data_IF_312895764450
#
_entry.id   IF_312895764450
#
_cell.length_a   1.000
_cell.length_b   1.000
_cell.length_c   1.000
_cell.angle_alpha   90.00
_cell.angle_beta   90.00
_cell.angle_gamma   90.00
#
_symmetry.space_group_name_H-M   'P 1'
#
loop_
_entity.id
_entity.type
_entity.pdbx_description
1 polymer ?
#
# COMPACT_ATOMS: atom_id res chain seq x y z
N UNK A 1 -15.43 12.21 26.30
CA UNK A 1 -14.69 13.54 26.22
C UNK A 1 -14.54 13.94 24.72
N UNK A 2 -14.48 13.34 23.77
CA UNK A 2 -14.35 13.62 22.26
C UNK A 2 -15.73 13.85 21.45
N UNK A 3 -15.87 15.39 21.65
CA UNK A 3 -17.38 15.52 20.97
C UNK A 3 -16.95 16.04 19.33
N UNK A 4 -15.74 16.09 19.52
CA UNK A 4 -15.21 16.56 18.51
C UNK A 4 -13.83 16.44 17.79
N UNK A 5 -12.72 15.60 18.50
CA UNK A 5 -10.89 15.64 18.56
C UNK A 5 -10.96 13.90 17.92
N UNK A 6 -10.02 13.42 18.22
CA UNK A 6 -9.71 12.37 18.08
C UNK A 6 -9.41 11.32 19.26
N UNK A 7 -9.49 10.02 19.08
CA UNK A 7 -10.11 9.33 20.19
C UNK A 7 -8.68 8.40 20.84
N UNK A 8 -7.58 8.66 20.58
CA UNK A 8 -6.25 8.11 20.61
C UNK A 8 -5.64 8.12 21.76
N UNK A 9 -6.60 8.65 22.51
CA UNK A 9 -5.88 8.70 24.11
C UNK A 9 -7.43 7.93 24.96
N UNK A 10 -8.76 7.77 24.33
CA UNK A 10 -9.36 6.43 25.35
C UNK A 10 -9.08 5.60 26.20
N UNK A 11 -8.19 5.04 25.80
CA UNK A 11 -7.43 4.13 26.45
C UNK A 11 -6.72 4.79 28.18
N UNK A 12 -7.13 6.14 28.35
CA UNK A 12 -6.69 6.77 29.55
C UNK A 12 -7.89 6.37 30.69
N UNK A 13 -8.87 6.19 30.27
CA UNK A 13 -10.01 6.05 30.72
C UNK A 13 -10.25 4.63 31.53
N UNK A 14 -9.48 3.37 30.79
CA UNK A 14 -9.44 1.88 31.40
C UNK A 14 -7.83 2.05 32.45
N UNK A 15 -6.67 2.99 32.19
CA UNK A 15 -5.65 3.25 32.96
C UNK A 15 -6.31 3.98 34.44
N UNK A 16 -7.38 4.56 34.30
CA UNK A 16 -8.05 5.47 35.19
C UNK A 16 -8.72 4.57 36.65
N UNK A 17 -9.86 3.92 35.80
CA UNK A 17 -10.52 2.60 36.31
C UNK A 17 -9.65 1.70 36.76
N UNK A 18 -8.31 1.14 35.80
CA UNK A 18 -7.64 -0.05 37.08
C UNK A 18 -6.86 0.32 37.95
N UNK A 19 -6.44 1.83 37.54
CA UNK A 19 -6.04 2.65 38.75
C UNK A 19 -6.57 2.56 39.95
N UNK A 20 -8.20 3.25 40.21
CA UNK A 20 -8.93 2.95 41.41
C UNK A 20 -9.35 1.57 41.64
N UNK A 21 -9.64 0.43 41.32
CA UNK A 21 -9.32 -0.88 41.46
C UNK A 21 -8.04 -1.58 42.56
N UNK A 22 -6.87 -1.10 41.99
CA UNK A 22 -5.63 -1.19 42.92
C UNK A 22 -5.44 -0.27 43.80
N UNK A 23 -6.09 0.48 43.65
CA UNK A 23 -5.66 2.18 44.98
C UNK A 23 -5.11 1.35 46.96
N UNK A 24 -5.99 -0.01 46.90
CA UNK A 24 -5.48 0.01 48.19
C UNK A 24 -4.48 -0.76 48.41
N UNK A 25 -3.97 -1.17 47.38
CA UNK A 25 -2.36 -1.66 47.22
C UNK A 25 -1.14 -1.37 47.36
N UNK A 26 -1.42 0.02 47.52
CA UNK A 26 -0.04 0.45 47.31
C UNK A 26 1.11 0.67 46.73
N UNK A 27 1.04 -0.42 45.14
CA UNK A 27 2.38 -0.76 44.82
C UNK A 27 2.40 -0.09 43.49
N UNK A 28 1.50 0.63 42.74
CA UNK A 28 1.50 1.03 41.28
C UNK A 28 1.57 2.33 40.78
N UNK A 29 2.34 3.50 40.77
CA UNK A 29 2.03 4.66 40.25
C UNK A 29 1.15 4.93 39.04
N UNK A 30 -0.10 6.00 39.02
CA UNK A 30 -0.41 6.12 37.82
C UNK A 30 0.45 6.52 36.51
N UNK A 31 1.66 7.02 37.01
CA UNK A 31 2.26 7.16 35.65
C UNK A 31 2.73 6.08 35.37
N UNK A 32 3.36 5.30 35.96
CA UNK A 32 3.83 3.79 35.51
C UNK A 32 3.00 3.08 34.14
N UNK A 33 1.54 3.28 34.81
CA UNK A 33 0.51 2.55 34.38
C UNK A 33 0.43 3.17 33.11
N UNK A 34 0.61 4.60 32.95
CA UNK A 34 -0.25 5.08 31.50
C UNK A 34 1.17 4.74 30.52
N UNK A 35 2.16 5.24 31.06
CA UNK A 35 3.64 4.43 30.35
C UNK A 35 3.78 3.05 29.75
N UNK A 36 3.20 2.37 30.66
CA UNK A 36 3.05 0.38 30.41
C UNK A 36 2.00 0.74 28.95
N UNK A 37 1.07 1.50 29.12
CA UNK A 37 -0.46 1.10 28.50
C UNK A 37 -0.20 1.84 26.93
N UNK A 38 0.34 3.15 27.18
CA UNK A 38 1.23 3.50 26.08
C UNK A 38 2.32 3.64 24.87
N UNK A 39 2.73 2.55 25.64
CA UNK A 39 4.43 2.30 25.41
C UNK A 39 4.55 1.20 24.19
N UNK A 40 4.69 1.65 23.28
CA UNK A 40 5.34 0.66 22.18
C UNK A 40 6.26 -0.41 22.39
N UNK A 41 6.33 -1.67 21.95
CA UNK A 41 7.38 -2.46 22.26
C UNK A 41 7.10 -3.63 20.57
N UNK A 42 7.83 -3.23 19.80
CA UNK A 42 7.81 -3.90 18.52
C UNK A 42 8.07 -5.64 18.88
N UNK A 43 6.79 -6.25 18.18
CA UNK A 43 7.60 -7.79 18.46
C UNK A 43 9.01 -8.79 17.41
N UNK A 44 9.00 -7.89 16.52
CA UNK A 44 10.60 -7.57 15.99
C UNK A 44 11.18 -6.64 15.94
N UNK A 45 12.00 -6.66 16.50
CA UNK A 45 12.88 -5.42 16.29
C UNK A 45 13.37 -4.92 15.14
N UNK A 46 13.02 -3.43 14.60
CA UNK A 46 13.36 -3.01 13.28
C UNK A 46 14.55 -2.38 13.45
N UNK A 47 14.94 -2.83 11.92
CA UNK A 47 16.59 -2.66 11.45
C UNK A 47 16.44 -1.07 11.27
N UNK A 48 17.41 -0.27 12.21
CA UNK A 48 17.25 0.91 11.92
C UNK A 48 18.54 1.23 11.34
N UNK A 49 19.33 0.72 10.55
CA UNK A 49 20.33 0.94 9.75
C UNK A 49 20.16 1.64 8.41
N UNK A 50 20.17 2.30 7.88
CA UNK A 50 19.92 2.65 6.62
C UNK A 50 20.51 2.49 5.99
N UNK A 51 20.55 1.50 4.42
CA UNK A 51 21.92 1.37 3.23
C UNK A 51 22.20 2.78 3.24
N UNK A 52 23.54 3.07 2.78
CA UNK A 52 24.21 4.38 1.99
C UNK A 52 24.08 4.13 0.43
N UNK A 53 23.20 2.88 -0.28
CA UNK A 53 22.95 3.04 -1.45
C UNK A 53 21.78 2.25 -1.76
N UNK A 54 20.51 3.67 -2.20
CA UNK A 54 18.85 2.95 -2.44
C UNK A 54 18.56 3.60 -3.96
N UNK A 55 18.00 1.96 -4.33
CA UNK A 55 17.17 1.77 -5.54
C UNK A 55 15.94 2.61 -5.80
N UNK A 56 15.39 2.92 -6.60
CA UNK A 56 14.22 4.09 -6.55
C UNK A 56 13.73 3.26 -7.73
N UNK A 57 12.59 2.71 -7.87
CA UNK A 57 12.29 2.35 -9.34
C UNK A 57 10.72 3.42 -9.19
N UNK A 58 10.64 4.11 -10.34
CA UNK A 58 10.06 5.41 -10.96
C UNK A 58 8.64 4.95 -11.15
N UNK A 59 7.66 5.92 -11.83
CA UNK A 59 6.34 5.10 -12.22
C UNK A 59 6.12 4.33 -13.85
N UNK A 60 7.80 5.18 -14.65
CA UNK A 60 7.45 5.22 -15.99
C UNK A 60 6.81 6.01 -17.10
N UNK A 61 6.23 5.40 -18.00
CA UNK A 61 5.40 6.81 -18.96
C UNK A 61 4.28 6.56 -18.21
N UNK A 62 3.39 7.96 -18.21
CA UNK A 62 2.63 8.55 -18.29
C UNK A 62 0.83 7.61 -18.50
N UNK A 63 0.51 7.34 -17.69
CA UNK A 63 -1.05 6.53 -18.03
C UNK A 63 -2.39 7.30 -17.26
N UNK A 64 -3.31 7.00 -18.08
CA UNK A 64 -4.45 7.36 -17.11
C UNK A 64 -4.36 6.27 -15.69
N UNK A 65 -4.92 7.27 -14.46
CA UNK A 65 -4.83 6.45 -13.61
C UNK A 65 -3.27 5.90 -12.94
N UNK A 66 -2.52 6.57 -13.64
CA UNK A 66 -0.91 6.70 -13.32
C UNK A 66 0.11 7.73 -13.87
N UNK A 67 -0.09 9.18 -13.11
CA UNK A 67 0.31 10.17 -14.22
C UNK A 67 1.62 10.69 -13.14
N UNK A 68 1.71 12.27 -13.20
CA UNK A 68 2.34 12.94 -12.58
C UNK A 68 2.82 13.06 -11.26
N UNK A 69 1.93 12.18 -10.26
CA UNK A 69 1.79 12.27 -8.73
C UNK A 69 3.27 11.65 -8.15
N UNK A 70 3.86 10.70 -9.32
CA UNK A 70 4.72 9.44 -8.82
C UNK A 70 5.95 10.88 -9.68
N UNK A 71 5.96 11.34 -10.45
CA UNK A 71 6.98 12.76 -10.52
C UNK A 71 7.43 13.12 -9.21
N UNK A 72 6.53 13.72 -9.12
CA UNK A 72 6.21 14.23 -7.74
C UNK A 72 7.04 13.82 -6.31
N UNK A 73 6.26 12.49 -6.08
CA UNK A 73 6.71 11.97 -4.57
C UNK A 73 7.81 11.05 -4.81
N UNK A 74 8.44 10.44 -6.67
CA UNK A 74 9.82 10.21 -6.32
C UNK A 74 11.09 11.25 -6.10
N UNK A 75 10.41 12.35 -6.77
CA UNK A 75 11.43 13.49 -6.04
C UNK A 75 11.83 13.61 -4.82
N UNK A 76 10.39 13.95 -4.09
CA UNK A 76 11.01 14.20 -2.84
C UNK A 76 11.74 13.13 -2.48
N UNK A 77 11.20 11.93 -2.16
CA UNK A 77 11.98 10.58 -2.19
C UNK A 77 13.36 10.67 -2.23
N UNK A 78 13.81 10.90 -3.33
CA UNK A 78 15.28 11.49 -3.93
C UNK A 78 16.10 12.35 -2.98
N UNK A 79 15.08 13.54 -3.01
CA UNK A 79 15.35 14.54 -1.93
C UNK A 79 15.59 14.40 -0.55
N UNK A 80 14.61 13.91 0.20
CA UNK A 80 14.88 13.03 1.58
C UNK A 80 16.26 12.30 1.84
N UNK A 81 16.43 11.08 0.63
CA UNK A 81 17.76 10.59 0.76
C UNK A 81 18.87 11.18 0.66
N UNK A 82 18.88 12.42 -0.23
CA UNK A 82 20.28 13.22 -0.47
C UNK A 82 20.32 14.17 1.02
N UNK A 83 19.14 14.67 1.26
CA UNK A 83 19.35 15.18 2.78
C UNK A 83 20.22 14.26 3.70
N UNK A 84 20.02 13.03 3.77
CA UNK A 84 20.31 12.04 4.84
C UNK A 84 22.06 11.65 4.37
N UNK A 85 21.92 12.26 3.62
CA UNK A 85 23.98 11.72 2.58
C UNK A 85 23.82 10.32 2.19
N UNK A 86 22.42 9.87 1.77
CA UNK A 86 22.06 8.43 0.83
C UNK A 86 22.23 8.62 -0.44
N UNK A 87 23.33 7.21 -1.27
CA UNK A 87 22.99 7.83 -2.37
C UNK A 87 22.02 7.40 -3.43
N UNK A 88 21.77 7.80 -4.40
CA UNK A 88 20.38 7.44 -5.15
C UNK A 88 20.41 6.83 -6.40
N UNK A 89 20.01 5.84 -6.82
CA UNK A 89 20.00 5.23 -7.81
C UNK A 89 18.57 5.07 -8.60
N UNK A 90 18.11 5.88 -10.01
CA UNK A 90 16.93 5.76 -9.98
C UNK A 90 16.46 4.75 -11.57
N UNK A 91 15.82 4.14 -11.74
CA UNK A 91 15.03 3.28 -12.68
C UNK A 91 14.35 3.78 -13.05
N UNK A 92 13.50 4.61 -14.40
CA UNK A 92 12.52 5.28 -14.91
C UNK A 92 12.60 5.08 -16.37
N UNK A 93 12.08 5.19 -17.95
CA UNK A 93 12.29 5.04 -18.85
C UNK A 93 11.68 6.30 -19.00
N UNK A 94 10.87 7.58 -18.34
CA UNK A 94 10.36 8.48 -18.76
C UNK A 94 11.11 9.80 -18.69
N UNK A 95 11.70 9.73 -20.04
CA UNK A 95 12.64 11.09 -19.64
C UNK A 95 11.93 12.79 -19.46
N UNK A 96 10.55 12.50 -19.16
CA UNK A 96 10.36 14.04 -19.57
C UNK A 96 9.51 13.50 -17.69
N UNK A 97 10.13 13.26 -16.95
CA UNK A 97 10.40 13.89 -15.27
C UNK A 97 11.46 14.54 -14.93
N UNK A 98 10.71 15.72 -13.40
CA UNK A 98 11.80 15.91 -13.06
C UNK A 98 12.73 14.88 -12.40
N UNK A 99 12.11 13.93 -11.63
CA UNK A 99 12.99 12.80 -10.84
C UNK A 99 14.08 12.22 -11.61
N UNK A 100 14.28 12.51 -13.13
CA UNK A 100 15.01 12.02 -14.03
C UNK A 100 16.32 13.26 -14.70
N UNK A 101 15.94 14.49 -14.02
CA UNK A 101 16.75 15.30 -14.32
C UNK A 101 18.24 15.49 -13.99
N UNK A 102 18.98 15.32 -14.18
CA UNK A 102 20.41 15.76 -14.22
C UNK A 102 20.55 16.35 -12.78
N UNK A 103 20.85 15.78 -11.72
CA UNK A 103 21.31 16.57 -10.64
C UNK A 103 20.68 16.59 -9.56
N UNK A 104 19.40 15.31 -9.66
CA UNK A 104 18.75 15.07 -8.80
C UNK A 104 18.57 13.68 -8.10
N UNK A 105 19.05 12.96 -9.40
CA UNK A 105 19.74 11.39 -8.70
C UNK A 105 20.88 11.04 -8.78
N UNK A 106 21.47 10.58 -8.27
CA UNK A 106 23.37 10.26 -8.22
C UNK A 106 23.46 9.05 -9.47
N UNK A 107 22.61 8.73 -10.10
CA UNK A 107 22.27 7.72 -11.12
C UNK A 107 21.04 7.34 -11.32
N UNK A 108 21.04 7.47 -12.99
CA UNK A 108 19.71 7.11 -13.50
C UNK A 108 20.07 6.76 -14.51
N UNK A 109 18.61 5.84 -14.81
CA UNK A 109 18.80 4.46 -16.15
C UNK A 109 17.15 4.73 -16.36
N UNK A 110 17.57 4.87 -17.84
CA UNK A 110 16.36 5.00 -18.75
C UNK A 110 16.18 3.50 -19.44
N UNK A 111 15.74 2.75 -18.47
CA UNK A 111 15.44 0.98 -18.95
C UNK A 111 14.17 0.96 -18.37
N UNK A 112 13.30 -0.19 -19.23
CA UNK A 112 12.36 -0.70 -19.11
C UNK A 112 11.82 -1.23 -17.46
N UNK A 113 10.88 -1.03 -17.06
CA UNK A 113 10.47 -1.03 -15.44
C UNK A 113 9.71 -2.68 -15.23
N UNK A 114 10.80 -4.02 -15.95
CA UNK A 114 10.73 -4.95 -15.70
C UNK A 114 11.58 -5.44 -15.16
N UNK A 115 10.88 -6.86 -14.34
CA UNK A 115 12.26 -7.71 -13.50
C UNK A 115 13.61 -7.91 -13.62
N UNK A 116 13.48 -8.12 -15.42
CA UNK A 116 14.58 -8.65 -15.94
C UNK A 116 15.66 -7.40 -15.87
N UNK A 117 15.53 -6.22 -16.64
CA UNK A 117 16.34 -4.58 -16.68
C UNK A 117 16.50 -4.45 -15.10
N UNK A 118 15.72 -4.69 -14.12
CA UNK A 118 15.61 -4.14 -12.57
C UNK A 118 16.44 -5.04 -11.85
N UNK A 119 16.63 -6.07 -12.31
CA UNK A 119 17.55 -7.06 -11.41
C UNK A 119 18.47 -7.30 -12.22
N UNK A 120 19.53 -6.23 -13.46
CA UNK A 120 20.34 -6.02 -13.84
C UNK A 120 20.88 -5.13 -13.61
N UNK A 121 19.97 -3.93 -13.12
CA UNK A 121 20.40 -2.28 -12.26
C UNK A 121 20.94 -3.03 -10.76
N UNK A 122 20.27 -3.87 -10.52
CA UNK A 122 20.48 -4.02 -8.47
C UNK A 122 21.82 -4.85 -8.93
N UNK A 123 22.02 -5.95 -10.06
CA UNK A 123 23.59 -6.71 -10.15
C UNK A 123 24.75 -5.64 -10.05
N UNK A 124 24.41 -4.53 -10.92
CA UNK A 124 25.72 -3.63 -10.91
C UNK A 124 25.57 -2.53 -10.13
N UNK A 125 24.69 -2.62 -9.60
CA UNK A 125 24.68 -1.36 -8.80
C UNK A 125 24.86 -1.39 -7.36
N UNK A 126 24.56 -2.73 -6.56
CA UNK A 126 24.64 -3.53 -5.64
C UNK A 126 23.99 -2.43 -4.50
N UNK A 127 22.55 -1.91 -4.61
CA UNK A 127 22.09 -1.30 -3.74
C UNK A 127 21.97 -1.89 -2.68
N UNK A 128 21.74 -1.53 -1.09
CA UNK A 128 21.55 -2.03 0.12
C UNK A 128 20.07 -1.72 0.44
N UNK A 129 19.42 -1.23 -0.37
CA UNK A 129 17.95 -1.41 0.08
C UNK A 129 16.95 -1.02 -1.10
N UNK A 130 16.23 -0.96 -1.37
CA UNK A 130 15.15 -0.59 -2.32
C UNK A 130 13.48 0.30 -1.96
N UNK A 131 13.35 0.79 -2.68
CA UNK A 131 11.79 1.72 -2.37
C UNK A 131 10.87 1.67 -3.46
N UNK A 132 10.10 1.30 -3.36
CA UNK A 132 8.78 0.95 -4.22
C UNK A 132 7.39 1.30 -4.72
N UNK A 133 7.54 2.13 -3.21
CA UNK A 133 6.06 2.76 -2.97
C UNK A 133 5.84 4.19 -3.86
N UNK A 134 7.10 5.10 -4.50
CA UNK A 134 7.07 5.71 -4.78
C UNK A 134 6.55 5.78 -6.67
N UNK A 135 7.11 4.49 -7.40
CA UNK A 135 6.09 4.83 -8.67
C UNK A 135 5.00 3.57 -8.94
N UNK A 136 3.66 3.69 -8.25
CA UNK A 136 2.56 3.77 -8.42
C UNK A 136 2.44 1.85 -8.33
N UNK A 137 1.69 1.35 -8.97
CA UNK A 137 1.31 -0.38 -9.55
C UNK A 137 2.57 -0.63 -10.39
N UNK A 138 3.06 0.44 -10.99
CA UNK A 138 3.80 -0.59 -12.10
C UNK A 138 5.20 -0.97 -11.09
N UNK A 139 5.66 0.15 -9.94
CA UNK A 139 7.14 -0.07 -8.99
C UNK A 139 7.03 -1.37 -8.02
N UNK A 140 5.12 -1.19 -8.07
CA UNK A 140 4.64 -2.49 -6.70
C UNK A 140 4.80 -3.88 -7.89
N UNK A 141 4.15 -3.80 -8.92
CA UNK A 141 3.96 -5.00 -9.64
C UNK A 141 5.36 -5.84 -9.69
N UNK A 142 6.66 -4.95 -9.94
CA UNK A 142 7.51 -4.95 -10.50
C UNK A 142 8.72 -5.49 -9.19
N UNK A 143 8.29 -4.92 -8.60
CA UNK A 143 8.76 -5.57 -6.76
C UNK A 143 8.13 -6.86 -6.87
N UNK A 144 7.04 -7.10 -6.30
CA UNK A 144 6.12 -8.43 -6.55
C UNK A 144 6.95 -9.62 -7.23
N UNK A 145 7.30 -9.51 -8.11
CA UNK A 145 7.99 -10.48 -9.28
C UNK A 145 9.33 -10.78 -9.01
N UNK A 146 9.82 -9.38 -8.76
CA UNK A 146 11.69 -9.52 -8.09
C UNK A 146 11.48 -10.11 -6.16
N UNK A 147 10.44 -10.38 -5.39
CA UNK A 147 10.73 -11.15 -4.63
C UNK A 147 10.11 -12.33 -4.54
N UNK A 148 9.30 -12.81 -5.62
CA UNK A 148 8.49 -13.77 -5.98
C UNK A 148 10.03 -14.44 -6.62
N UNK A 149 10.84 -13.91 -7.43
CA UNK A 149 12.08 -14.11 -8.03
C UNK A 149 13.26 -14.50 -7.24
N UNK A 150 13.07 -14.20 -5.99
CA UNK A 150 14.30 -14.35 -4.65
C UNK A 150 15.31 -13.60 -4.83
N UNK A 151 15.37 -12.52 -5.97
CA UNK A 151 15.90 -11.49 -6.53
C UNK A 151 16.61 -10.53 -5.00
N UNK A 152 15.40 -10.05 -4.10
CA UNK A 152 15.76 -9.29 -2.95
C UNK A 152 17.02 -9.97 -2.34
N UNK A 153 16.67 -11.27 -1.69
CA UNK A 153 17.53 -12.04 -0.82
C UNK A 153 18.61 -12.70 -1.80
N UNK A 154 18.71 -12.85 -2.95
CA UNK A 154 20.22 -13.13 -3.93
C UNK A 154 21.27 -12.01 -3.64
N UNK A 155 20.42 -10.52 -3.96
CA UNK A 155 21.65 -9.40 -3.77
C UNK A 155 21.56 -9.24 -2.18
N UNK A 156 21.17 -9.36 -1.60
CA UNK A 156 20.87 -8.38 -0.30
C UNK A 156 20.81 -7.20 -0.44
N UNK A 157 19.77 -7.34 -1.09
CA UNK A 157 18.88 -5.86 -1.29
C UNK A 157 17.63 -5.63 -0.23
N UNK A 158 17.36 -5.19 0.58
CA UNK A 158 16.20 -4.61 1.64
C UNK A 158 14.98 -4.29 1.61
N UNK A 159 14.10 -4.22 1.17
CA UNK A 159 12.93 -3.44 0.95
C UNK A 159 12.89 -2.29 2.16
N UNK A 160 12.67 -1.19 1.49
CA UNK A 160 12.44 -0.10 2.34
C UNK A 160 10.89 0.27 2.51
N UNK A 161 10.85 0.97 3.49
CA UNK A 161 9.19 1.46 4.03
C UNK A 161 8.19 0.24 4.13
N UNK A 162 7.42 0.44 3.44
CA UNK A 162 6.05 -0.66 3.52
C UNK A 162 6.66 -2.17 3.32
N UNK A 163 6.40 -2.97 4.11
CA UNK A 163 7.17 -4.62 4.10
C UNK A 163 6.47 -5.29 2.71
N UNK A 164 7.05 -5.85 1.64
CA UNK A 164 6.13 -6.67 0.61
C UNK A 164 5.54 -7.65 0.62
N UNK A 165 5.31 -7.81 2.38
CA UNK A 165 4.32 -8.66 2.61
C UNK A 165 2.97 -7.80 2.64
N UNK A 166 3.08 -6.67 3.46
CA UNK A 166 2.19 -5.71 3.66
C UNK A 166 1.41 -5.29 2.05
N UNK A 167 2.31 -5.25 1.06
CA UNK A 167 2.00 -4.19 -0.13
C UNK A 167 1.03 -6.11 -0.70
N UNK A 168 1.49 -7.16 -0.67
CA UNK A 168 1.09 -8.15 -1.17
C UNK A 168 -0.82 -8.44 -0.79
N UNK A 169 -0.50 -8.21 0.66
CA UNK A 169 -1.47 -8.36 1.80
C UNK A 169 -2.54 -7.12 1.19
N UNK A 170 -2.56 -6.15 0.52
CA UNK A 170 -3.20 -4.91 0.66
C UNK A 170 -3.54 -4.97 -0.91
N UNK A 171 -2.77 -5.61 -2.00
CA UNK A 171 -3.34 -5.68 -3.45
C UNK A 171 -4.41 -6.66 -3.52
N UNK A 172 -4.18 -8.17 -3.26
CA UNK A 172 -4.80 -9.40 -2.89
C UNK A 172 -6.25 -8.88 -2.20
N UNK A 173 -7.38 -8.63 -3.02
CA UNK A 173 -9.11 -8.45 -2.47
C UNK A 173 -9.42 -9.45 -1.15
N UNK A 174 -8.89 -10.33 -1.78
CA UNK A 174 -9.47 -11.64 -1.02
C UNK A 174 -8.31 -11.68 0.40
N UNK A 175 -7.26 -11.44 0.74
CA UNK A 175 -6.44 -11.34 1.47
C UNK A 175 -6.66 -10.10 2.41
N UNK A 176 -7.32 -9.07 1.97
CA UNK A 176 -7.15 -7.94 2.46
C UNK A 176 -8.47 -7.54 2.85
N UNK A 177 -9.63 -8.47 2.42
CA UNK A 177 -11.32 -8.74 3.49
C UNK A 177 -10.61 -9.60 4.54
N UNK A 178 -9.91 -10.35 4.42
CA UNK A 178 -9.81 -11.29 5.66
C UNK A 178 -8.93 -10.67 6.49
N UNK A 179 -8.08 -10.09 6.31
CA UNK A 179 -7.09 -8.94 7.26
C UNK A 179 -8.09 -8.34 7.77
N UNK A 180 -9.21 -7.42 7.03
CA UNK A 180 -10.13 -6.26 7.43
C UNK A 180 -11.05 -6.96 8.89
N UNK A 181 -11.98 -8.37 7.93
CA UNK A 181 -12.27 -9.11 9.05
C UNK A 181 -11.79 -9.92 10.54
N UNK A 182 -10.86 -9.66 10.31
CA UNK A 182 -9.59 -10.49 11.94
C UNK A 182 -9.29 -9.12 12.77
N UNK A 183 -9.65 -7.89 12.04
CA UNK A 183 -10.36 -6.45 13.42
C UNK A 183 -11.31 -6.31 14.02
N UNK A 184 -12.35 -7.14 12.97
CA UNK A 184 -13.98 -6.77 13.71
C UNK A 184 -14.47 -5.77 12.56
N UNK A 185 -13.48 -5.37 11.27
CA UNK A 185 -14.12 -4.56 10.57
C UNK A 185 -14.86 -4.91 9.19
N UNK A 186 -15.53 -4.42 8.58
CA UNK A 186 -16.44 -4.53 7.18
C UNK A 186 -15.81 -3.98 6.30
N UNK A 187 -16.13 -5.46 5.10
CA UNK A 187 -15.67 -4.84 3.49
C UNK A 187 -17.12 -4.93 3.08
N UNK A 188 -17.18 -4.00 1.82
CA UNK A 188 -18.77 -4.78 0.87
C UNK A 188 -18.39 -5.90 0.52
N UNK A 189 -19.81 -6.78 0.65
CA UNK A 189 -19.78 -8.14 0.08
C UNK A 189 -18.91 -8.44 -0.89
N UNK A 190 -18.30 -9.00 -1.31
CA UNK A 190 -17.67 -9.34 -2.41
C UNK A 190 -17.03 -10.30 -2.98
N UNK A 191 -16.88 -10.57 -4.22
CA UNK A 191 -16.57 -11.70 -4.51
C UNK A 191 -15.64 -11.76 -5.98
N UNK A 192 -14.08 -12.51 -5.33
CA UNK A 192 -12.81 -13.00 -6.72
C UNK A 192 -13.45 -13.92 -7.88
N UNK A 193 -13.71 -13.69 -8.98
CA UNK A 193 -13.91 -14.62 -10.06
C UNK A 193 -12.88 -14.66 -11.59
N UNK A 194 -13.07 -15.64 -11.81
CA UNK A 194 -11.52 -15.90 -13.05
C UNK A 194 -12.58 -16.58 -14.71
N UNK A 195 -14.00 -16.16 -14.55
CA UNK A 195 -14.63 -16.12 -15.41
C UNK A 195 -15.76 -15.40 -15.72
N UNK A 196 -16.16 -15.33 -17.04
CA UNK A 196 -17.60 -14.32 -17.00
C UNK A 196 -18.64 -15.39 -16.47
N UNK A 197 -18.85 -16.45 -16.81
CA UNK A 197 -19.61 -16.90 -15.79
C UNK A 197 -19.94 -17.25 -13.93
N UNK A 198 -18.42 -17.06 -13.80
CA UNK A 198 -18.45 -17.20 -12.53
C UNK A 198 -18.99 -15.65 -11.54
N UNK A 199 -18.61 -14.55 -12.79
CA UNK A 199 -19.13 -13.46 -12.28
C UNK A 199 -20.56 -13.22 -12.26
N UNK A 200 -21.36 -13.84 -13.57
CA UNK A 200 -22.98 -14.15 -13.25
C UNK A 200 -23.41 -14.54 -12.34
N UNK A 201 -22.52 -15.61 -11.43
CA UNK A 201 -23.24 -16.66 -10.52
C UNK A 201 -22.78 -15.83 -9.23
N UNK A 202 -21.88 -15.22 -9.31
CA UNK A 202 -21.85 -14.11 -7.92
C UNK A 202 -22.37 -12.99 -7.86
N UNK A 203 -23.20 -12.52 -9.04
CA UNK A 203 -24.26 -11.37 -8.72
C UNK A 203 -25.21 -11.82 -8.34
N UNK A 204 -25.82 -13.06 -8.64
CA UNK A 204 -27.16 -14.08 -8.71
C UNK A 204 -26.77 -13.86 -6.98
N UNK A 205 -25.63 -14.01 -6.33
CA UNK A 205 -25.94 -14.45 -4.84
C UNK A 205 -25.80 -12.87 -4.40
N UNK A 206 -25.35 -12.01 -4.62
CA UNK A 206 -25.11 -10.74 -4.59
C UNK A 206 -26.02 -9.75 -4.78
N UNK A 207 -26.35 -10.12 -5.39
CA UNK A 207 -27.77 -9.03 -6.04
C UNK A 207 -27.44 -7.52 -6.57
N UNK A 208 -28.14 -7.35 -8.08
CA UNK A 208 -28.11 -6.25 -8.51
C UNK A 208 -28.71 -5.02 -7.75
N UNK A 209 -27.71 -3.91 -8.46
CA UNK A 209 -26.93 -3.52 -8.59
C UNK A 209 -25.39 -3.88 -8.51
N UNK A 210 -24.64 -4.44 -9.08
CA UNK A 210 -23.07 -5.10 -8.57
C UNK A 210 -22.37 -3.93 -9.13
N UNK A 211 -20.78 -4.06 -8.43
CA UNK A 211 -19.80 -3.10 -9.10
C UNK A 211 -18.59 -4.40 -9.96
N UNK A 212 -18.06 -4.13 -10.66
CA UNK A 212 -17.13 -5.00 -11.60
C UNK A 212 -16.11 -4.22 -11.50
N UNK A 213 -14.90 -4.98 -10.99
CA UNK A 213 -13.19 -4.07 -11.27
C UNK A 213 -12.55 -5.58 -11.43
N UNK A 214 -11.36 -5.06 -12.04
CA UNK A 214 -10.39 -6.00 -12.57
C UNK A 214 -9.26 -5.49 -11.19
N UNK A 215 -8.73 -6.76 -11.18
CA UNK A 215 -7.66 -7.02 -10.06
C UNK A 215 -6.22 -6.26 -10.74
N UNK A 216 -5.40 -5.94 -9.78
CA UNK A 216 -4.08 -5.27 -10.07
C UNK A 216 -3.96 -4.09 -11.21
N UNK A 217 -4.91 -3.26 -10.71
CA UNK A 217 -5.31 -1.87 -11.68
C UNK A 217 -5.85 -0.75 -11.33
N UNK A 218 -4.99 0.09 -10.98
CA UNK A 218 -5.26 1.77 -10.72
C UNK A 218 -5.94 2.52 -11.74
N UNK A 219 -7.09 3.59 -11.20
CA UNK A 219 -7.73 4.50 -12.23
C UNK A 219 -8.93 3.80 -12.49
N UNK A 220 -9.26 2.58 -12.13
CA UNK A 220 -10.51 1.93 -12.62
C UNK A 220 -10.52 1.99 -13.82
N UNK A 221 -9.66 1.33 -14.09
CA UNK A 221 -8.99 0.57 -15.97
C UNK A 221 -10.19 -0.69 -16.07
N UNK A 222 -11.35 -1.15 -16.94
CA UNK A 222 -11.70 -2.26 -16.97
C UNK A 222 -12.88 -2.37 -15.77
N UNK A 223 -13.03 -1.40 -15.20
CA UNK A 223 -14.33 -1.21 -13.94
C UNK A 223 -15.50 -0.82 -14.09
N UNK A 224 -17.21 -1.23 -13.60
CA UNK A 224 -18.07 -0.46 -14.32
C UNK A 224 -19.15 -0.68 -13.22
N UNK A 225 -20.52 -0.62 -13.42
CA UNK A 225 -21.75 -0.88 -12.71
C UNK A 225 -22.30 -1.46 -13.32
N UNK A 226 -22.80 -3.01 -13.08
CA UNK A 226 -24.22 -3.61 -13.84
C UNK A 226 -24.88 -3.31 -12.78
N UNK A 227 -26.42 -2.91 -13.85
CA UNK A 227 -27.49 -2.74 -13.14
C UNK A 227 -28.61 -4.71 -13.04
N UNK A 228 -27.78 -5.11 -14.70
CA UNK A 228 -28.38 -6.79 -14.70
C UNK A 228 -27.13 -6.96 -15.13
N UNK A 229 -27.25 -8.74 -15.76
CA UNK A 229 -26.74 -9.70 -16.33
C UNK A 229 -25.99 -9.48 -17.61
N UNK A 230 -26.64 -8.59 -18.25
CA UNK A 230 -26.26 -8.74 -20.08
C UNK A 230 -25.10 -7.42 -19.68
N UNK A 231 -25.21 -6.62 -18.74
CA UNK A 231 -24.08 -5.19 -18.35
C UNK A 231 -22.94 -6.18 -18.01
N UNK A 232 -23.21 -6.11 -17.05
CA UNK A 232 -21.86 -7.49 -16.27
C UNK A 232 -21.35 -8.40 -16.91
N UNK A 233 -21.64 -9.07 -18.16
CA UNK A 233 -21.31 -10.04 -19.30
C UNK A 233 -20.77 -9.24 -19.99
N UNK A 234 -21.05 -8.01 -20.09
CA UNK A 234 -20.19 -7.10 -21.20
C UNK A 234 -18.70 -6.60 -20.78
N UNK A 235 -19.03 -6.03 -18.93
CA UNK A 235 -17.53 -5.44 -18.42
C UNK A 235 -17.07 -6.81 -18.08
N UNK A 236 -17.78 -7.72 -17.64
CA UNK A 236 -16.81 -8.58 -17.37
C UNK A 236 -15.47 -9.36 -18.58
N UNK A 237 -16.31 -9.55 -19.75
CA UNK A 237 -15.83 -9.72 -20.95
C UNK A 237 -14.24 -8.80 -21.07
N UNK A 238 -14.79 -7.61 -20.80
CA UNK A 238 -13.78 -6.65 -21.16
C UNK A 238 -12.72 -6.40 -20.02
N UNK A 239 -12.63 -6.56 -18.97
CA UNK A 239 -12.13 -6.78 -17.66
C UNK A 239 -10.96 -7.84 -18.07
N UNK A 240 -11.63 -9.25 -17.99
CA UNK A 240 -10.91 -10.52 -18.34
C UNK A 240 -9.69 -10.63 -19.10
N UNK A 241 -10.14 -9.57 -20.40
CA UNK A 241 -9.11 -9.35 -22.03
C UNK A 241 -7.72 -9.15 -21.09
N UNK A 242 -7.82 -8.16 -19.74
CA UNK A 242 -6.51 -7.03 -19.75
C UNK A 242 -6.33 -8.30 -18.22
N UNK A 243 -6.80 -8.62 -16.97
CA UNK A 243 -6.70 -8.68 -15.99
C UNK A 243 -7.36 -10.60 -15.91
N UNK A 244 -6.24 -11.15 -15.20
CA UNK A 244 -7.03 -12.60 -14.75
C UNK A 244 -8.10 -12.72 -13.63
N UNK A 245 -8.35 -11.59 -12.86
CA UNK A 245 -9.33 -11.77 -12.17
C UNK A 245 -10.10 -9.98 -12.24
N UNK A 246 -11.49 -10.84 -11.73
CA UNK A 246 -12.62 -9.76 -11.44
C UNK A 246 -12.95 -9.73 -10.26
N UNK A 247 -13.51 -8.71 -9.86
CA UNK A 247 -14.08 -8.75 -8.30
C UNK A 247 -15.23 -7.92 -8.73
N UNK A 248 -16.42 -8.53 -8.20
CA UNK A 248 -17.53 -8.08 -8.13
C UNK A 248 -17.97 -7.94 -6.65
N UNK A 249 -18.57 -6.54 -6.72
CA UNK A 249 -18.81 -5.99 -5.27
C UNK A 249 -20.50 -5.72 -5.37
N UNK A 250 -21.12 -5.84 -4.13
CA UNK A 250 -22.19 -5.41 -3.84
C UNK A 250 -22.46 -3.85 -4.36
N UNK A 251 -22.96 -3.45 -5.07
CA UNK A 251 -22.85 -1.81 -5.42
C UNK A 251 -23.35 -1.11 -4.07
N UNK A 252 -22.48 -0.03 -3.70
CA UNK A 252 -23.17 1.12 -2.65
C UNK A 252 -22.97 2.79 -3.06
N UNK A 253 -23.47 2.41 -4.30
CA UNK A 253 -23.61 3.36 -5.22
C UNK A 253 -24.89 4.39 -4.17
N UNK A 254 -24.65 5.89 -4.22
CA UNK A 254 -25.23 6.74 -3.34
C UNK A 254 -24.48 6.72 -1.65
N UNK A 255 -23.65 6.09 -1.52
CA UNK A 255 -23.48 6.22 -0.11
C UNK A 255 -22.36 7.55 -0.44
N UNK A 256 -21.76 7.93 0.86
CA UNK A 256 -20.15 8.78 0.73
C UNK A 256 -19.42 8.06 0.75
N UNK A 257 -18.53 8.58 -0.58
CA UNK A 257 -17.37 8.31 -0.37
C UNK A 257 -16.11 8.98 0.53
N UNK A 258 -15.30 8.57 1.30
CA UNK A 258 -13.96 9.48 2.09
C UNK A 258 -13.36 8.34 2.13
N UNK A 259 -11.88 9.21 1.82
CA UNK A 259 -11.01 9.20 2.04
C UNK A 259 -9.69 9.45 3.25
N UNK A 260 -8.72 9.00 3.57
CA UNK A 260 -8.28 9.35 4.90
C UNK A 260 -6.39 8.94 4.03
N UNK A 261 -5.72 10.02 3.99
CA UNK A 261 -4.12 9.77 4.51
C UNK A 261 -3.48 9.70 5.23
N UNK A 262 -3.04 8.35 5.65
CA UNK A 262 -2.37 7.72 6.90
C UNK A 262 -0.96 7.61 6.70
N UNK A 263 -0.15 8.23 7.61
CA UNK A 263 1.24 7.75 7.85
C UNK A 263 1.52 7.20 9.55
N UNK A 264 2.32 6.40 9.00
CA UNK A 264 2.83 5.69 10.22
C UNK A 264 4.19 5.27 10.18
N UNK A 265 5.14 5.53 11.60
CA UNK A 265 6.27 5.45 11.55
C UNK A 265 6.78 3.80 12.39
N UNK A 266 7.90 3.85 12.62
CA UNK A 266 8.65 2.59 13.00
C UNK A 266 8.26 2.52 14.48
N UNK A 267 7.60 3.33 15.01
CA UNK A 267 7.46 2.94 16.45
C UNK A 267 6.18 2.93 17.00
N UNK A 268 5.05 2.82 15.55
CA UNK A 268 3.78 2.64 16.24
C UNK A 268 2.84 4.11 16.31
N UNK A 269 3.50 5.31 15.84
CA UNK A 269 3.16 6.38 15.85
C UNK A 269 2.13 6.49 14.76
N UNK A 270 0.96 6.82 14.77
CA UNK A 270 0.12 6.94 13.06
C UNK A 270 -0.73 8.35 13.39
N UNK A 271 -0.95 8.86 12.67
CA UNK A 271 -1.57 10.00 12.06
C UNK A 271 -2.74 9.66 10.71
N UNK A 272 -3.63 10.48 10.86
CA UNK A 272 -4.56 10.91 9.59
C UNK A 272 -4.00 12.52 9.51
N UNK A 273 -3.16 12.53 7.86
CA UNK A 273 -2.67 13.96 7.87
C UNK A 273 -3.63 14.54 6.71
N UNK A 274 -4.57 14.00 6.18
CA UNK A 274 -5.55 14.57 5.10
C UNK A 274 -6.84 13.60 5.05
N UNK A 275 -7.77 14.29 5.13
CA UNK A 275 -9.18 12.98 4.39
C UNK A 275 -9.87 13.83 3.58
N UNK A 276 -10.76 13.51 2.84
CA UNK A 276 -11.19 14.40 1.15
C UNK A 276 -12.51 13.45 1.42
#
# INVERSE_FOLDING_TARGET
>A
EHTAGPQDLECLFDVFLDAVKVANSNKLRIKDMITEHIQYVPKVPYCMSIPKKILIIGSGGLSIGQAGEFDYSGSQAIKALQEENIQTVLINPNIATVQTSRGLADKVYFLPLVPEYVEQVIRAERPGGVLLTFGGQTALNCGVELQRAGVFEKYGVRILGTPIEAIIDTEDRKIFSERIAAIGEKVAPSCAVYSVQEALDAAEVLGYPVMARAAFSLGGLGSGFADNKEELKTLAQQALAHSSQLIVDKSLKGWKEVEYEVVRDAYDNCITVCNM
#
